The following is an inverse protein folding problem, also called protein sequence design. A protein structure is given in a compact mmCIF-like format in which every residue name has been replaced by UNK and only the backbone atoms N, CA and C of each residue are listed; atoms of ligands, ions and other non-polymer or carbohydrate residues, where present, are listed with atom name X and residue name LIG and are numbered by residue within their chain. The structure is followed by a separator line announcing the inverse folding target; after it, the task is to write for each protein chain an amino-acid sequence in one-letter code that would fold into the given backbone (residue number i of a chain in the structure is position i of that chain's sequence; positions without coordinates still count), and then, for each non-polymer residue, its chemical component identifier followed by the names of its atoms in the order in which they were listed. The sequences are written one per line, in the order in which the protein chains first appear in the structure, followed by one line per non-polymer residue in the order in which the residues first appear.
data_IF_827644550597
#
_entry.id   IF_827644550597
#
_cell.length_a   1.000
_cell.length_b   1.000
_cell.length_c   1.000
_cell.angle_alpha   90.00
_cell.angle_beta   90.00
_cell.angle_gamma   90.00
#
_symmetry.space_group_name_H-M   'P 1'
#
loop_
_entity.id
_entity.type
_entity.pdbx_description
1 polymer ?
#
# COMPACT_ATOMS: atom_id res chain seq x y z
N UNK A 1 -4.75 24.74 -27.71
CA UNK A 1 -5.85 24.65 -28.63
C UNK A 1 -6.94 24.59 -28.02
N UNK A 2 -7.85 25.52 -28.43
CA UNK A 2 -9.27 25.28 -27.59
C UNK A 2 -9.77 24.25 -28.69
N UNK A 3 -9.71 24.13 -29.64
CA UNK A 3 -10.42 22.87 -31.02
C UNK A 3 -9.13 22.23 -31.72
N UNK A 4 -9.41 21.56 -32.02
CA UNK A 4 -8.07 20.68 -33.29
C UNK A 4 -8.21 21.64 -34.68
N UNK A 5 -7.06 21.76 -35.20
CA UNK A 5 -6.97 22.23 -36.26
C UNK A 5 -7.70 21.14 -37.54
N UNK A 6 -7.04 21.98 -38.70
CA UNK A 6 -7.16 21.21 -40.29
C UNK A 6 -5.89 20.33 -40.31
N UNK A 7 -4.94 20.57 -39.62
CA UNK A 7 -3.45 19.76 -39.80
C UNK A 7 -3.28 18.81 -38.68
N UNK A 8 -3.53 18.03 -39.18
CA UNK A 8 -3.35 16.20 -38.13
C UNK A 8 -2.32 15.87 -37.63
N UNK A 9 -1.11 16.88 -38.00
CA UNK A 9 0.43 16.37 -37.71
C UNK A 9 0.46 17.40 -36.16
N UNK A 10 -0.18 18.64 -36.82
CA UNK A 10 -0.42 19.15 -35.44
C UNK A 10 -1.30 18.72 -34.30
N UNK A 11 -2.53 18.20 -34.64
CA UNK A 11 -3.29 17.69 -33.37
C UNK A 11 -2.60 16.68 -32.52
N UNK A 12 -2.08 15.76 -33.32
CA UNK A 12 -1.53 14.41 -32.98
C UNK A 12 -0.23 15.22 -31.93
N UNK A 13 0.82 16.10 -32.56
CA UNK A 13 1.80 15.95 -31.37
C UNK A 13 1.35 16.97 -30.21
N UNK A 14 0.08 18.11 -30.95
CA UNK A 14 -0.28 18.82 -29.75
C UNK A 14 -0.92 17.88 -29.01
N UNK A 15 -1.85 16.99 -28.79
CA UNK A 15 -2.32 15.73 -27.99
C UNK A 15 -1.03 14.84 -27.36
N UNK A 16 0.10 14.09 -27.61
CA UNK A 16 0.98 14.06 -27.36
C UNK A 16 1.46 14.93 -26.16
N UNK A 17 1.49 15.63 -27.00
CA UNK A 17 2.28 16.86 -25.52
C UNK A 17 1.47 16.83 -24.41
N UNK A 18 0.34 16.96 -24.38
CA UNK A 18 -0.91 16.63 -23.57
C UNK A 18 -0.78 15.51 -23.11
N UNK A 19 -0.91 14.34 -23.04
CA UNK A 19 -0.74 13.02 -22.65
C UNK A 19 0.23 12.55 -22.13
N UNK A 20 1.40 13.25 -22.56
CA UNK A 20 2.98 12.41 -22.38
C UNK A 20 3.02 10.65 -22.80
N UNK A 21 3.08 10.31 -23.87
CA UNK A 21 2.80 8.95 -23.73
C UNK A 21 4.26 8.41 -23.39
N UNK A 22 5.31 8.54 -23.87
CA UNK A 22 6.46 8.10 -23.07
C UNK A 22 6.78 8.23 -21.64
N UNK A 23 5.99 8.61 -20.73
CA UNK A 23 6.03 8.83 -19.66
C UNK A 23 4.53 7.83 -18.88
N UNK A 24 4.19 7.21 -20.04
CA UNK A 24 3.06 6.73 -19.20
C UNK A 24 2.90 4.85 -20.22
N UNK A 25 3.78 3.86 -19.59
CA UNK A 25 4.34 2.80 -20.53
C UNK A 25 2.89 1.97 -20.63
N UNK A 26 1.79 2.24 -20.58
CA UNK A 26 0.50 1.81 -20.38
C UNK A 26 -0.05 2.18 -21.51
N UNK A 27 -0.08 3.66 -22.30
CA UNK A 27 -0.44 4.40 -22.94
C UNK A 27 0.06 3.69 -24.41
N UNK A 28 -0.42 3.21 -24.96
CA UNK A 28 -0.36 2.82 -26.55
C UNK A 28 -0.11 4.07 -27.44
N UNK A 29 0.35 3.87 -28.55
CA UNK A 29 0.16 5.11 -29.62
C UNK A 29 0.92 4.19 -31.12
N UNK A 30 -0.62 3.67 -31.70
CA UNK A 30 -0.56 3.00 -32.85
C UNK A 30 -0.81 3.66 -33.83
N UNK A 31 0.49 4.05 -35.18
CA UNK A 31 0.20 4.58 -36.51
C UNK A 31 -0.20 3.57 -37.42
N UNK A 32 -1.08 3.62 -37.94
CA UNK A 32 -1.56 3.18 -39.37
C UNK A 32 -2.04 4.16 -40.27
N UNK A 33 -2.53 4.09 -41.96
CA UNK A 33 -2.97 4.05 -42.96
C UNK A 33 -4.40 3.42 -42.67
N UNK A 34 -5.55 4.35 -42.81
CA UNK A 34 -6.88 3.70 -43.11
C UNK A 34 -7.13 4.66 -44.54
N UNK A 35 -7.86 3.64 -45.50
CA UNK A 35 -7.63 3.95 -46.66
C UNK A 35 -6.79 4.96 -47.33
N UNK A 36 -5.27 5.26 -47.05
CA UNK A 36 -4.42 5.94 -47.70
C UNK A 36 -4.29 6.76 -46.99
N UNK A 37 -5.16 7.80 -46.01
CA UNK A 37 -4.93 8.54 -44.84
C UNK A 37 -4.15 8.07 -43.54
N UNK A 38 -3.18 8.92 -43.14
CA UNK A 38 -2.43 8.61 -41.83
C UNK A 38 -3.98 8.72 -40.54
N UNK A 39 -3.66 7.58 -40.06
CA UNK A 39 -4.26 7.53 -38.45
C UNK A 39 -3.95 7.29 -37.32
N UNK A 40 -3.74 7.56 -36.04
CA UNK A 40 -3.16 7.72 -34.98
C UNK A 40 -3.94 7.73 -34.00
N UNK A 41 -3.79 6.32 -33.31
CA UNK A 41 -4.81 5.69 -32.25
C UNK A 41 -3.87 5.96 -30.92
N UNK A 42 -4.80 6.59 -29.76
CA UNK A 42 -3.97 6.45 -28.56
C UNK A 42 -5.47 5.78 -27.71
N UNK A 43 -4.46 4.67 -26.78
CA UNK A 43 -5.18 3.61 -25.91
C UNK A 43 -4.73 3.60 -24.68
N UNK A 44 -5.42 3.55 -23.60
CA UNK A 44 -4.89 2.36 -22.47
C UNK A 44 -4.88 0.69 -22.36
N UNK A 45 -3.34 0.02 -22.43
CA UNK A 45 -3.19 -1.08 -22.55
C UNK A 45 -4.22 -2.02 -21.63
N UNK A 46 -4.36 -1.59 -20.33
CA UNK A 46 -5.07 -2.29 -19.48
C UNK A 46 -6.34 -2.28 -19.36
N UNK A 47 -7.18 -1.29 -20.62
CA UNK A 47 -8.51 -0.88 -20.55
C UNK A 47 -8.84 -1.40 -21.99
N UNK A 48 -8.51 -1.29 -22.96
CA UNK A 48 -8.38 -1.69 -23.86
C UNK A 48 -8.54 -3.14 -24.47
N UNK A 49 -9.93 -4.15 -25.08
CA UNK A 49 -10.02 -5.33 -25.29
C UNK A 49 -9.18 -5.18 -26.74
N UNK A 50 -8.03 -6.47 -26.73
CA UNK A 50 -7.86 -6.73 -27.71
C UNK A 50 -8.04 -7.07 -28.82
N UNK A 51 -9.41 -7.73 -28.72
CA UNK A 51 -10.04 -8.59 -29.57
C UNK A 51 -11.32 -7.85 -30.12
N UNK A 52 -11.78 -6.72 -29.71
CA UNK A 52 -12.06 -5.51 -30.29
C UNK A 52 -11.51 -4.37 -31.30
N UNK A 53 -10.45 -4.30 -30.48
CA UNK A 53 -8.72 -3.52 -31.24
C UNK A 53 -8.64 -4.43 -32.95
N UNK A 54 -8.52 -5.39 -32.47
CA UNK A 54 -8.18 -5.98 -33.66
C UNK A 54 -9.26 -6.38 -34.76
N UNK A 55 -10.57 -6.29 -34.01
CA UNK A 55 -11.51 -6.41 -35.06
C UNK A 55 -11.37 -5.05 -35.79
N UNK A 56 -11.54 -3.80 -34.96
CA UNK A 56 -11.63 -2.65 -35.82
C UNK A 56 -10.66 -2.38 -36.91
N UNK A 57 -9.52 -2.53 -36.25
CA UNK A 57 -8.01 -2.92 -37.35
C UNK A 57 -8.37 -3.54 -38.43
N UNK A 58 -8.76 -4.84 -38.38
CA UNK A 58 -9.33 -5.32 -39.66
C UNK A 58 -10.29 -4.86 -40.99
N UNK A 59 -11.11 -4.24 -40.22
CA UNK A 59 -12.26 -3.52 -40.63
C UNK A 59 -11.58 -2.07 -41.70
N UNK A 60 -10.56 -1.25 -40.49
CA UNK A 60 -10.38 -0.05 -41.48
C UNK A 60 -9.26 -0.69 -42.38
N UNK A 61 -8.59 -2.01 -42.45
CA UNK A 61 -7.90 -2.45 -43.55
C UNK A 61 -8.23 -2.73 -44.75
N UNK A 62 -9.56 -2.48 -44.84
CA UNK A 62 -10.31 -3.36 -45.76
C UNK A 62 -10.97 -2.05 -46.38
N UNK A 63 -10.81 -1.23 -45.83
CA UNK A 63 -11.79 0.45 -46.32
C UNK A 63 -11.10 0.99 -47.75
N UNK A 64 -11.57 1.49 -48.77
CA UNK A 64 -10.94 2.08 -49.57
C UNK A 64 -10.64 3.50 -49.58
N UNK A 65 -10.44 4.66 -50.30
CA UNK A 65 -10.66 6.31 -50.44
C UNK A 65 -12.12 6.72 -50.32
N UNK A 66 -12.56 6.23 -51.73
CA UNK A 66 -13.68 5.79 -51.60
C UNK A 66 -14.83 5.78 -50.78
N UNK A 67 -14.43 4.99 -49.65
CA UNK A 67 -15.43 5.03 -48.86
C UNK A 67 -15.25 5.46 -47.36
N UNK A 68 -14.42 6.50 -47.74
CA UNK A 68 -14.67 7.69 -46.41
C UNK A 68 -14.98 8.82 -46.37
N UNK A 69 -16.07 8.98 -46.01
CA UNK A 69 -16.99 10.09 -46.11
C UNK A 69 -15.88 11.51 -45.89
N UNK A 70 -17.13 12.25 -46.12
CA UNK A 70 -16.37 13.66 -46.04
C UNK A 70 -16.98 14.15 -44.72
N UNK A 71 -18.07 14.15 -44.26
CA UNK A 71 -18.08 14.59 -42.55
C UNK A 71 -17.78 13.71 -41.70
N UNK A 72 -17.54 14.48 -40.12
CA UNK A 72 -17.06 13.76 -39.12
C UNK A 72 -17.94 12.97 -38.54
N UNK A 73 -19.78 12.91 -38.69
CA UNK A 73 -20.53 12.17 -38.27
C UNK A 73 -21.33 11.08 -38.77
N UNK A 74 -20.92 10.74 -40.11
CA UNK A 74 -20.91 9.97 -40.95
C UNK A 74 -19.61 8.96 -41.13
N UNK A 75 -18.43 9.73 -40.25
CA UNK A 75 -17.12 8.85 -40.95
C UNK A 75 -17.77 7.68 -39.13
N UNK A 76 -17.88 8.90 -37.81
CA UNK A 76 -18.52 7.95 -36.87
C UNK A 76 -19.56 6.89 -37.13
N UNK A 77 -20.70 7.10 -37.94
CA UNK A 77 -21.58 5.77 -38.14
C UNK A 77 -21.36 4.46 -39.10
N UNK A 78 -19.59 5.06 -39.77
CA UNK A 78 -18.99 4.03 -40.58
C UNK A 78 -18.18 2.93 -39.63
N UNK A 79 -17.77 3.68 -38.39
CA UNK A 79 -17.11 2.79 -37.55
C UNK A 79 -17.58 1.63 -36.85
N UNK A 80 -17.51 0.14 -37.21
CA UNK A 80 -18.29 -0.57 -36.59
C UNK A 80 -17.90 -0.57 -35.20
N UNK A 81 -18.22 -0.12 -34.92
CA UNK A 81 -18.30 -0.06 -33.20
C UNK A 81 -19.69 0.54 -32.36
N UNK A 82 -20.43 -0.10 -31.38
CA UNK A 82 -21.74 0.48 -31.11
C UNK A 82 -21.70 2.01 -30.21
N UNK A 83 -20.87 2.38 -29.63
CA UNK A 83 -20.42 3.48 -29.06
C UNK A 83 -19.50 4.12 -29.81
N UNK A 84 -19.52 5.74 -30.68
CA UNK A 84 -18.43 6.34 -31.51
C UNK A 84 -18.86 7.37 -30.75
N UNK A 85 -18.15 8.48 -30.72
CA UNK A 85 -18.48 10.21 -30.32
C UNK A 85 -17.38 11.13 -30.98
N UNK A 86 -17.93 11.91 -31.43
CA UNK A 86 -17.20 12.82 -32.18
C UNK A 86 -16.49 13.76 -31.70
N UNK A 87 -15.26 14.23 -30.93
CA UNK A 87 -14.90 15.28 -30.03
C UNK A 87 -13.82 16.14 -30.66
N UNK A 88 -14.23 17.45 -30.86
CA UNK A 88 -13.46 18.72 -31.36
C UNK A 88 -12.40 19.23 -30.19
N UNK A 89 -12.40 18.78 -28.83
CA UNK A 89 -11.86 19.93 -28.16
C UNK A 89 -10.66 18.72 -27.50
N UNK A 90 -9.17 19.39 -27.96
CA UNK A 90 -8.67 17.98 -27.03
C UNK A 90 -8.15 17.92 -25.63
N UNK A 91 -8.87 18.99 -24.79
CA UNK A 91 -8.89 19.51 -23.80
C UNK A 91 -10.17 18.12 -23.06
N UNK A 92 -10.98 18.28 -23.95
CA UNK A 92 -12.21 17.41 -23.58
C UNK A 92 -12.08 15.68 -23.90
N UNK A 93 -10.97 15.16 -25.10
CA UNK A 93 -11.00 14.17 -25.60
C UNK A 93 -9.98 12.92 -24.45
N UNK A 94 -9.31 14.19 -22.90
CA UNK A 94 -8.56 13.69 -22.26
C UNK A 94 -9.45 12.40 -21.37
N UNK A 95 -10.10 13.03 -20.91
CA UNK A 95 -11.12 12.43 -19.98
C UNK A 95 -11.43 11.02 -20.11
N UNK A 96 -12.24 10.94 -21.39
CA UNK A 96 -12.06 9.75 -22.18
C UNK A 96 -11.33 8.56 -22.67
N UNK A 97 -9.93 9.25 -22.88
CA UNK A 97 -8.91 8.21 -22.88
C UNK A 97 -8.77 7.85 -21.60
N UNK A 98 -8.25 8.56 -20.91
CA UNK A 98 -8.37 8.16 -18.88
C UNK A 98 -9.31 7.22 -18.64
N UNK A 99 -10.33 7.50 -19.25
CA UNK A 99 -11.57 6.49 -18.95
C UNK A 99 -10.95 5.17 -19.49
N UNK A 100 -10.58 5.45 -20.73
CA UNK A 100 -9.56 3.98 -21.25
C UNK A 100 -10.73 3.88 -22.78
N UNK A 101 -11.75 4.75 -23.06
CA UNK A 101 -12.04 4.94 -24.68
C UNK A 101 -10.53 5.49 -25.70
N UNK A 102 -10.41 4.56 -26.57
CA UNK A 102 -9.76 4.42 -27.61
C UNK A 102 -10.15 5.98 -28.56
N UNK A 103 -8.86 6.65 -28.43
CA UNK A 103 -9.06 8.35 -29.33
C UNK A 103 -8.53 7.72 -30.64
N UNK A 104 -8.94 8.48 -31.95
CA UNK A 104 -8.34 8.11 -32.50
C UNK A 104 -8.42 9.43 -33.63
N UNK A 105 -7.44 9.83 -34.26
CA UNK A 105 -7.21 11.05 -35.16
C UNK A 105 -6.90 10.07 -36.88
N UNK A 106 -8.00 10.97 -37.59
CA UNK A 106 -8.07 10.59 -39.01
C UNK A 106 -7.58 11.98 -39.64
N UNK A 107 -6.39 11.72 -40.76
CA UNK A 107 -5.95 13.11 -41.94
C UNK A 107 -7.22 13.23 -42.82
N UNK A 108 -7.43 14.64 -42.69
CA UNK A 108 -8.82 15.43 -43.11
C UNK A 108 -10.05 15.45 -42.61
N UNK A 109 -9.82 15.40 -40.86
CA UNK A 109 -10.82 15.42 -40.22
C UNK A 109 -10.22 16.14 -38.94
N UNK A 110 -10.89 17.30 -38.57
CA UNK A 110 -10.42 18.27 -37.22
C UNK A 110 -11.10 18.47 -36.45
N UNK A 111 -11.18 16.50 -36.10
CA UNK A 111 -11.97 15.90 -34.64
C UNK A 111 -11.09 14.87 -34.36
N UNK A 112 -11.68 14.38 -33.31
CA UNK A 112 -11.19 12.70 -32.82
C UNK A 112 -12.07 12.01 -32.94
N UNK A 113 -12.65 10.62 -32.92
CA UNK A 113 -13.21 10.07 -32.77
C UNK A 113 -12.71 9.25 -31.79
N UNK A 114 -13.79 9.25 -30.50
CA UNK A 114 -14.23 8.48 -29.08
C UNK A 114 -14.78 7.31 -29.16
N UNK A 115 -13.92 6.18 -29.20
CA UNK A 115 -14.40 5.00 -29.97
C UNK A 115 -14.66 4.12 -28.33
N UNK A 116 -15.67 3.71 -27.99
CA UNK A 116 -15.48 2.79 -26.56
C UNK A 116 -15.18 1.33 -26.48
N UNK A 117 -13.93 0.80 -26.64
CA UNK A 117 -13.57 -0.44 -26.42
C UNK A 117 -13.32 -0.71 -25.03
N UNK A 118 -13.75 -0.19 -23.87
CA UNK A 118 -13.36 0.04 -22.36
C UNK A 118 -13.96 -1.49 -22.07
N UNK A 119 -12.55 -2.27 -21.37
CA UNK A 119 -12.82 -3.45 -20.51
C UNK A 119 -12.00 -3.05 -19.40
N UNK A 120 -12.86 -2.97 -18.04
CA UNK A 120 -12.18 -2.71 -17.08
C UNK A 120 -11.80 -4.06 -16.68
N UNK A 121 -10.58 -3.90 -15.80
CA UNK A 121 -9.63 -5.32 -14.56
C UNK A 121 -11.19 -5.91 -13.92
N UNK A 122 -11.64 -6.92 -13.78
CA UNK A 122 -13.10 -6.73 -13.39
C UNK A 122 -13.17 -8.77 -13.04
N UNK A 123 -13.07 -9.08 -11.42
CA UNK A 123 -13.24 -10.48 -10.99
C UNK A 123 -12.05 -11.78 -11.15
N UNK A 124 -11.48 -11.62 -11.88
CA UNK A 124 -10.22 -12.22 -11.83
C UNK A 124 -9.31 -11.81 -10.05
N UNK A 125 -9.79 -10.96 -9.64
CA UNK A 125 -9.31 -10.01 -8.51
C UNK A 125 -10.02 -10.40 -7.87
N UNK A 126 -9.13 -11.37 -6.52
CA UNK A 126 -9.97 -11.17 -5.12
C UNK A 126 -9.69 -10.06 -4.37
N UNK A 127 -10.45 -10.98 -3.39
CA UNK A 127 -10.34 -10.03 -1.94
C UNK A 127 -8.78 -9.73 -1.20
N UNK A 128 -8.87 -9.05 -1.06
CA UNK A 128 -6.94 -8.95 -0.29
C UNK A 128 -7.01 -9.74 1.05
N UNK A 129 -5.86 -10.59 0.84
CA UNK A 129 -5.92 -11.45 2.10
C UNK A 129 -5.20 -10.93 3.35
N UNK A 130 -5.00 -9.65 3.57
CA UNK A 130 -4.07 -8.76 4.57
C UNK A 130 -4.62 -8.14 5.07
N UNK A 131 -5.35 -7.16 3.81
CA UNK A 131 -5.94 -6.09 3.83
C UNK A 131 -7.28 -5.91 3.65
N UNK A 132 -8.14 -6.64 4.52
CA UNK A 132 -9.29 -7.00 4.65
C UNK A 132 -10.38 -5.79 5.29
N UNK A 133 -11.75 -4.85 4.89
CA UNK A 133 -12.19 -4.37 5.48
C UNK A 133 -13.74 -4.51 5.35
N UNK A 134 -14.28 -4.02 7.08
CA UNK A 134 -15.80 -4.04 6.77
C UNK A 134 -16.55 -3.43 5.90
N UNK A 135 -15.94 -2.19 5.22
CA UNK A 135 -17.00 -1.68 4.24
C UNK A 135 -15.72 -1.03 2.80
N UNK A 136 -16.56 -0.64 1.88
CA UNK A 136 -15.91 -0.31 0.55
C UNK A 136 -15.28 -1.60 -0.50
N UNK A 137 -14.31 -1.04 -1.50
CA UNK A 137 -13.66 -1.49 -2.11
C UNK A 137 -13.59 -3.18 -1.43
N UNK A 138 -13.67 -4.10 -2.49
CA UNK A 138 -13.08 -5.26 -2.35
C UNK A 138 -12.27 -5.88 -3.17
N UNK A 139 -12.06 -4.96 -4.15
CA UNK A 139 -11.16 -5.68 -5.15
C UNK A 139 -9.55 -5.60 -4.35
N UNK A 140 -8.70 -6.31 -4.85
CA UNK A 140 -7.25 -6.27 -4.77
C UNK A 140 -6.17 -6.17 -5.36
N UNK A 141 -4.90 -6.13 -5.62
CA UNK A 141 -3.83 -6.17 -7.03
C UNK A 141 -3.62 -7.66 -7.10
N UNK A 142 -3.16 -7.39 -7.92
CA UNK A 142 -2.85 -9.29 -8.55
C UNK A 142 -1.53 -9.38 -8.90
N UNK A 143 -1.14 -10.20 -9.30
CA UNK A 143 0.52 -10.49 -9.95
C UNK A 143 0.66 -9.93 -11.14
N UNK A 144 -0.34 -9.50 -12.02
CA UNK A 144 0.01 -8.62 -13.28
C UNK A 144 0.43 -7.17 -13.16
N UNK A 145 1.50 -7.01 -13.44
CA UNK A 145 1.93 -5.39 -12.90
C UNK A 145 0.36 -4.30 -14.09
N UNK A 146 0.80 -4.80 -15.19
CA UNK A 146 -0.59 -4.13 -16.05
C UNK A 146 -1.80 -4.24 -15.23
N UNK A 147 -2.28 -4.87 -14.92
CA UNK A 147 -3.76 -5.28 -14.09
C UNK A 147 -3.50 -4.19 -12.96
N UNK A 148 -2.14 -4.19 -12.17
CA UNK A 148 -2.40 -3.51 -11.37
C UNK A 148 -2.18 -1.46 -11.37
N UNK A 149 -1.82 -1.76 -12.54
CA UNK A 149 -1.95 0.07 -13.06
C UNK A 149 -3.20 0.73 -13.31
N UNK A 150 -3.74 -0.64 -14.39
CA UNK A 150 -5.12 -0.37 -14.46
C UNK A 150 -6.01 0.04 -13.41
N UNK A 151 -6.00 -1.25 -12.03
CA UNK A 151 -6.63 -0.53 -11.20
C UNK A 151 -6.84 0.76 -10.51
N UNK A 152 -5.44 0.86 -10.13
CA UNK A 152 -5.31 2.62 -9.72
C UNK A 152 -6.04 3.59 -10.67
N UNK A 153 -5.38 3.25 -12.32
CA UNK A 153 -5.81 4.22 -13.21
C UNK A 153 -7.26 4.33 -13.26
N UNK A 154 -8.23 3.38 -13.13
CA UNK A 154 -9.52 3.58 -12.83
C UNK A 154 -10.20 4.14 -12.29
N UNK A 155 -9.38 4.77 -10.79
CA UNK A 155 -9.43 5.76 -9.69
C UNK A 155 -8.79 6.98 -10.13
N UNK A 156 -7.82 6.93 -10.60
CA UNK A 156 -6.86 8.32 -11.09
C UNK A 156 -6.96 8.71 -11.88
N UNK A 157 -8.13 9.31 -12.63
CA UNK A 157 -8.29 9.91 -13.88
C UNK A 157 -7.99 11.11 -14.51
N UNK A 158 -6.68 11.86 -13.75
CA UNK A 158 -6.29 13.06 -14.41
C UNK A 158 -4.79 12.92 -15.13
N UNK A 159 -4.89 13.62 -16.10
CA UNK A 159 -3.73 13.63 -17.47
C UNK A 159 -2.54 13.73 -16.72
N UNK A 160 -2.02 13.92 -15.58
CA UNK A 160 -1.09 14.06 -14.89
C UNK A 160 -0.68 13.02 -14.14
N UNK A 161 -1.39 12.03 -14.06
CA UNK A 161 -1.33 10.43 -13.91
C UNK A 161 -0.17 10.15 -14.51
N UNK A 162 0.98 9.54 -13.96
CA UNK A 162 2.35 9.17 -14.71
C UNK A 162 2.70 7.63 -14.33
N UNK A 163 2.80 7.21 -15.01
CA UNK A 163 3.44 5.55 -14.88
C UNK A 163 4.15 5.34 -15.79
N UNK A 164 5.98 5.03 -14.91
CA UNK A 164 6.76 5.04 -15.62
C UNK A 164 7.06 3.78 -15.35
N UNK A 165 7.67 2.99 -16.72
CA UNK A 165 8.56 1.21 -16.25
C UNK A 165 9.75 1.76 -16.15
N UNK A 166 10.56 0.77 -15.31
CA UNK A 166 11.93 0.45 -15.18
C UNK A 166 11.72 -1.15 -14.75
N UNK A 167 13.00 -1.65 -14.80
CA UNK A 167 13.48 -2.91 -15.05
C UNK A 167 14.92 -2.83 -13.89
N UNK A 168 14.93 -4.31 -13.29
CA UNK A 168 15.73 -4.40 -12.50
C UNK A 168 15.91 -6.02 -12.54
N UNK A 169 16.76 -6.49 -11.68
CA UNK A 169 17.96 -7.80 -11.88
C UNK A 169 18.69 -7.77 -13.15
N UNK A 170 19.97 -8.70 -13.15
CA UNK A 170 20.67 -8.74 -14.39
C UNK A 170 20.08 -9.87 -15.01
N UNK A 171 19.27 -10.70 -14.13
CA UNK A 171 19.09 -12.37 -15.02
C UNK A 171 17.29 -11.99 -14.94
N UNK A 172 16.55 -11.46 -13.81
CA UNK A 172 15.43 -11.61 -13.64
C UNK A 172 14.56 -10.48 -14.34
N UNK A 173 14.92 -9.36 -14.94
CA UNK A 173 14.59 -8.08 -15.98
C UNK A 173 13.45 -7.76 -14.95
N UNK A 174 13.21 -8.07 -13.83
CA UNK A 174 11.81 -7.68 -13.02
C UNK A 174 11.42 -6.79 -13.40
N UNK A 175 9.70 -6.36 -14.12
CA UNK A 175 9.87 -5.21 -14.40
C UNK A 175 8.79 -4.13 -13.29
N UNK A 176 9.23 -2.86 -12.75
CA UNK A 176 8.92 -1.83 -12.05
C UNK A 176 8.23 -1.39 -12.76
N UNK A 177 6.73 -0.45 -12.08
CA UNK A 177 6.24 0.73 -12.69
C UNK A 177 5.91 1.78 -11.60
N UNK A 178 6.38 2.82 -11.32
CA UNK A 178 6.38 4.23 -10.60
C UNK A 178 5.44 4.82 -11.04
N UNK A 179 4.22 4.85 -10.38
CA UNK A 179 2.59 5.73 -10.84
C UNK A 179 3.04 6.60 -9.61
N UNK A 180 2.78 7.97 -9.77
CA UNK A 180 2.62 9.35 -9.18
C UNK A 180 1.56 10.70 -10.11
N UNK A 181 0.97 11.45 -9.31
CA UNK A 181 0.98 12.57 -10.03
C UNK A 181 2.32 13.49 -10.23
N UNK A 182 2.17 13.49 -11.85
CA UNK A 182 2.93 15.09 -11.73
C UNK A 182 2.46 16.44 -10.97
N UNK A 183 3.50 17.20 -10.67
CA UNK A 183 3.02 18.55 -9.85
C UNK A 183 2.85 17.99 -8.22
N UNK A 184 2.53 17.44 -8.15
CA UNK A 184 2.10 16.55 -6.86
C UNK A 184 3.25 16.38 -5.76
N UNK A 185 3.74 14.92 -6.72
CA UNK A 185 5.04 14.07 -6.06
C UNK A 185 6.01 14.65 -6.20
N UNK A 186 6.88 14.79 -4.72
CA UNK A 186 8.18 15.38 -5.09
C UNK A 186 9.25 14.37 -5.65
N UNK A 187 9.25 15.34 -6.64
CA UNK A 187 10.59 15.36 -7.32
C UNK A 187 12.08 14.92 -7.50
N UNK A 188 12.61 15.59 -6.30
CA UNK A 188 13.43 14.85 -5.61
C UNK A 188 13.61 13.36 -4.76
N UNK A 189 12.25 13.40 -4.70
CA UNK A 189 12.21 11.51 -4.17
C UNK A 189 12.37 10.72 -5.27
N UNK A 190 11.46 11.23 -6.40
CA UNK A 190 11.25 10.34 -7.54
C UNK A 190 12.34 10.18 -8.03
N UNK A 191 13.34 11.50 -8.03
CA UNK A 191 14.41 11.16 -8.63
C UNK A 191 15.30 10.01 -8.44
N UNK A 192 15.24 10.33 -6.62
CA UNK A 192 16.55 9.19 -5.89
C UNK A 192 15.80 8.03 -6.22
N UNK A 193 14.73 7.79 -6.33
CA UNK A 193 13.79 6.11 -6.70
C UNK A 193 14.19 5.56 -7.73
N UNK A 194 14.43 6.69 -9.00
CA UNK A 194 14.77 6.27 -10.07
C UNK A 194 15.98 5.59 -10.52
N UNK A 195 17.11 6.59 -9.56
CA UNK A 195 18.27 6.44 -9.77
C UNK A 195 18.63 5.20 -9.32
N UNK A 196 18.10 4.48 -7.40
CA UNK A 196 18.27 3.22 -6.72
C UNK A 196 17.88 2.35 -7.72
N UNK A 197 16.96 2.57 -8.31
CA UNK A 197 16.33 0.80 -8.40
C UNK A 197 16.96 0.59 -10.07
N UNK A 198 17.50 1.97 -10.70
CA UNK A 198 18.50 1.91 -12.14
C UNK A 198 19.86 1.19 -11.64
N UNK A 199 20.06 1.50 -10.19
CA UNK A 199 21.67 0.86 -9.98
C UNK A 199 22.01 -0.10 -8.95
N UNK A 200 20.17 -0.91 -9.22
CA UNK A 200 20.34 -1.97 -8.60
C UNK A 200 21.41 -3.03 -9.18
N UNK A 201 22.13 -3.92 -8.25
CA UNK A 201 22.76 -4.67 -8.99
C UNK A 201 23.17 -6.15 -8.14
N UNK A 202 22.02 -7.05 -8.33
CA UNK A 202 21.34 -7.90 -7.96
C UNK A 202 21.15 -8.57 -9.58
N UNK A 203 21.31 -9.95 -9.38
CA UNK A 203 21.32 -11.11 -10.28
C UNK A 203 19.87 -11.47 -10.59
N UNK A 204 18.82 -11.05 -9.10
CA UNK A 204 17.33 -11.42 -9.75
C UNK A 204 16.74 -11.02 -8.33
N UNK A 205 15.41 -10.72 -8.36
CA UNK A 205 14.26 -9.84 -7.20
C UNK A 205 13.46 -11.12 -7.41
N UNK A 206 13.93 -12.05 -6.13
CA UNK A 206 13.46 -13.50 -6.21
C UNK A 206 12.17 -13.19 -5.01
N UNK A 207 12.03 -12.48 -4.38
CA UNK A 207 10.65 -12.20 -3.31
C UNK A 207 10.01 -10.51 -3.92
N UNK A 208 10.56 -10.76 -5.01
CA UNK A 208 9.67 -9.25 -5.87
C UNK A 208 9.60 -8.09 -5.08
N UNK A 209 8.63 -7.50 -4.01
CA UNK A 209 8.29 -6.46 -3.49
C UNK A 209 9.37 -5.80 -2.24
N UNK A 210 9.50 -7.65 -1.67
CA UNK A 210 10.48 -7.47 -0.48
C UNK A 210 12.11 -7.19 -1.11
N UNK A 211 12.42 -7.84 -2.00
CA UNK A 211 13.82 -8.15 -2.57
C UNK A 211 13.95 -6.53 -3.12
N UNK A 212 13.21 -5.40 -3.89
CA UNK A 212 13.66 -4.64 -4.03
C UNK A 212 13.51 -3.46 -2.88
N UNK A 213 12.45 -3.76 -1.81
CA UNK A 213 12.20 -2.74 -0.73
C UNK A 213 14.21 -3.29 -0.27
N UNK A 214 14.90 -4.05 0.22
CA UNK A 214 16.28 -4.55 0.52
C UNK A 214 17.24 -3.91 -0.34
N UNK A 215 16.55 -3.92 -1.41
CA UNK A 215 17.93 -3.27 -2.62
C UNK A 215 17.80 -1.71 -2.63
N UNK A 216 16.79 -1.08 -2.36
CA UNK A 216 16.68 0.53 -2.34
C UNK A 216 17.07 1.21 -1.27
N UNK A 217 17.07 0.33 0.04
CA UNK A 217 17.49 0.92 1.00
C UNK A 217 19.10 0.17 1.71
N UNK A 218 19.89 0.93 1.27
CA UNK A 218 21.60 0.72 1.77
C UNK A 218 21.84 0.69 3.36
N UNK A 219 22.00 0.18 4.17
CA UNK A 219 21.90 0.10 5.31
C UNK A 219 21.19 -0.63 6.42
N UNK A 220 21.74 -0.59 7.64
CA UNK A 220 21.21 -1.56 8.72
C UNK A 220 20.12 -2.23 8.64
N UNK A 221 20.39 -3.02 9.09
CA UNK A 221 19.19 -4.45 8.83
C UNK A 221 18.70 -4.36 10.50
N UNK A 222 19.20 -3.70 11.56
CA UNK A 222 19.35 -4.54 12.83
C UNK A 222 18.28 -3.37 13.26
N UNK A 223 17.77 -2.49 13.25
CA UNK A 223 16.20 -1.59 13.22
C UNK A 223 15.17 -2.29 12.76
N UNK A 224 14.39 -2.93 13.61
CA UNK A 224 12.94 -4.14 13.64
C UNK A 224 11.50 -2.88 12.68
N UNK A 225 11.97 -1.54 12.59
CA UNK A 225 10.79 -0.75 12.31
C UNK A 225 10.73 -0.64 10.69
N UNK A 226 9.52 -1.23 10.16
CA UNK A 226 8.99 -1.10 9.16
C UNK A 226 10.00 0.61 7.96
N UNK A 227 10.02 0.34 7.31
CA UNK A 227 10.45 1.15 6.34
C UNK A 227 9.66 1.74 5.13
N UNK A 228 8.56 0.80 4.39
CA UNK A 228 8.10 1.34 3.78
C UNK A 228 6.30 0.62 4.05
N UNK A 229 5.66 1.21 3.28
CA UNK A 229 3.86 0.64 3.88
C UNK A 229 3.44 0.04 2.49
N UNK A 230 3.31 -1.45 2.92
CA UNK A 230 2.76 -1.83 1.93
C UNK A 230 1.17 -1.80 1.57
N UNK A 231 0.49 -1.93 0.53
CA UNK A 231 -0.84 -2.14 0.49
C UNK A 231 -1.13 -3.13 -0.53
N UNK A 232 -2.21 -4.21 -0.22
CA UNK A 232 -3.12 -5.53 -1.31
C UNK A 232 -4.18 -4.28 -1.64
N UNK A 233 -4.19 -3.10 -1.75
CA UNK A 233 -5.56 -2.46 -1.74
C UNK A 233 -5.63 -0.87 -2.74
N UNK A 234 -6.32 -1.25 -4.26
CA UNK A 234 -6.16 -0.25 -5.56
C UNK A 234 -6.41 1.07 -4.76
N UNK A 235 -7.65 1.45 -3.91
CA UNK A 235 -8.30 1.64 -3.21
C UNK A 235 -7.55 3.08 -2.62
N UNK A 236 -6.48 2.29 -1.79
CA UNK A 236 -5.39 2.95 -0.57
C UNK A 236 -4.42 3.09 -1.23
N UNK A 237 -3.95 2.58 -2.66
CA UNK A 237 -2.86 2.98 -3.75
C UNK A 237 -2.88 4.09 -4.22
N UNK A 238 -4.62 4.25 -4.61
CA UNK A 238 -4.90 5.68 -5.84
C UNK A 238 -5.33 7.05 -4.51
N UNK A 239 -5.46 7.16 -3.17
CA UNK A 239 -5.78 7.73 -1.99
C UNK A 239 -4.52 8.43 -1.61
N UNK A 240 -3.10 7.34 -1.40
CA UNK A 240 -1.83 7.65 -1.70
C UNK A 240 -1.26 8.55 -2.29
N UNK A 241 -1.56 8.39 -4.04
CA UNK A 241 -1.16 9.15 -5.22
C UNK A 241 -1.64 10.51 -5.19
N UNK A 242 -3.32 10.71 -4.95
CA UNK A 242 -3.61 11.89 -4.48
C UNK A 242 -3.34 12.92 -3.53
N UNK A 243 -2.90 12.36 -2.39
CA UNK A 243 -1.91 12.78 -1.38
C UNK A 243 -0.61 13.24 -1.99
N UNK A 244 -0.37 12.95 -3.39
CA UNK A 244 1.14 13.61 -3.66
C UNK A 244 2.30 12.50 -3.47
N UNK A 245 1.88 10.66 -3.03
CA UNK A 245 2.81 10.12 -2.88
C UNK A 245 3.36 9.15 -3.85
N UNK A 246 4.26 8.35 -4.28
CA UNK A 246 4.76 7.66 -5.21
C UNK A 246 4.64 6.18 -5.05
N UNK A 247 3.57 5.55 -5.36
CA UNK A 247 3.44 4.27 -5.44
C UNK A 247 4.13 3.39 -6.74
N UNK A 248 4.98 2.45 -5.80
CA UNK A 248 5.75 1.39 -6.74
C UNK A 248 5.56 0.38 -6.81
N UNK A 249 5.07 -0.48 -8.29
CA UNK A 249 4.66 -1.89 -8.42
C UNK A 249 5.26 -2.59 -9.01
N UNK A 250 5.73 -4.07 -8.79
CA UNK A 250 6.57 -5.01 -9.08
C UNK A 250 5.74 -5.87 -9.57
N UNK A 251 6.14 -6.55 -10.84
CA UNK A 251 5.64 -7.50 -11.66
C UNK A 251 5.66 -8.79 -10.21
N UNK A 252 4.77 -9.53 -10.74
CA UNK A 252 4.55 -11.37 -9.44
C UNK A 252 4.63 -10.42 -8.58
N UNK A 253 3.46 -9.72 -7.57
CA UNK A 253 3.50 -9.23 -6.60
C UNK A 253 2.31 -8.47 -6.22
N UNK A 254 1.30 -8.95 -5.74
CA UNK A 254 -0.17 -8.77 -5.48
C UNK A 254 -0.41 -7.42 -4.14
N UNK A 255 1.23 -7.08 -3.73
CA UNK A 255 1.25 -5.86 -3.20
C UNK A 255 2.13 -4.30 -3.43
N UNK A 256 1.91 -3.11 -3.24
CA UNK A 256 2.58 -1.87 -3.92
C UNK A 256 3.36 -1.44 -2.61
N UNK A 257 4.35 -0.99 -2.77
CA UNK A 257 4.94 -0.05 -2.13
C UNK A 257 4.33 1.56 -2.32
N UNK A 258 4.10 2.01 -1.19
CA UNK A 258 4.15 4.23 -1.15
C UNK A 258 5.52 4.58 -0.50
N UNK A 259 5.37 5.60 -1.23
CA UNK A 259 6.73 6.49 -0.57
C UNK A 259 6.21 7.62 -0.58
N UNK A 260 6.75 8.66 0.15
CA UNK A 260 7.25 8.53 1.32
C UNK A 260 6.77 7.97 2.55
N UNK A 261 6.99 7.41 3.80
CA UNK A 261 6.22 6.79 4.42
C UNK A 261 7.15 6.85 6.24
N UNK A 262 5.48 7.74 7.13
CA UNK A 262 6.42 7.61 8.45
C UNK A 262 5.45 6.68 9.24
N UNK A 263 5.79 6.53 10.37
CA UNK A 263 5.54 5.28 11.40
C UNK A 263 3.84 5.69 11.43
N UNK A 264 3.38 6.85 11.21
CA UNK A 264 1.70 7.40 11.34
C UNK A 264 1.42 7.09 9.87
N UNK A 265 2.07 6.57 8.98
CA UNK A 265 1.35 6.27 7.55
C UNK A 265 1.28 4.58 7.84
N UNK A 266 2.14 4.11 8.56
CA UNK A 266 1.82 2.71 8.28
C UNK A 266 1.05 2.12 9.03
N UNK A 267 0.86 2.71 10.51
CA UNK A 267 -0.39 2.76 11.11
C UNK A 267 -1.57 2.92 10.80
N UNK A 268 -1.65 3.44 9.81
CA UNK A 268 -3.28 3.58 8.56
C UNK A 268 -3.82 3.05 8.29
N UNK A 269 -4.93 2.17 8.65
CA UNK A 269 -6.00 1.33 7.98
C UNK A 269 -6.89 2.14 7.14
N UNK A 270 -7.42 1.47 6.52
CA UNK A 270 -8.21 1.54 4.96
C UNK A 270 -9.90 1.62 5.82
N UNK A 271 -10.00 1.39 7.01
CA UNK A 271 -10.98 1.15 7.45
C UNK A 271 -11.30 2.44 8.41
N UNK A 272 -9.97 3.18 8.77
CA UNK A 272 -9.90 4.51 9.41
C UNK A 272 -11.09 5.12 8.49
N UNK A 273 -11.20 5.31 7.38
CA UNK A 273 -11.74 6.55 6.75
C UNK A 273 -12.83 6.02 5.82
N UNK A 274 -13.28 4.45 5.96
CA UNK A 274 -14.58 3.82 5.66
C UNK A 274 -15.92 4.01 6.78
N UNK A 275 -15.82 4.21 7.85
CA UNK A 275 -16.13 4.65 8.76
C UNK A 275 -16.70 6.42 9.10
N UNK A 276 -17.65 6.69 9.98
CA UNK A 276 -17.67 8.14 10.35
C UNK A 276 -16.28 8.93 11.24
N UNK A 277 -16.32 10.22 10.85
CA UNK A 277 -15.37 10.25 11.03
C UNK A 277 -14.20 10.69 12.69
N UNK A 278 -15.86 10.67 13.17
CA UNK A 278 -15.67 9.88 15.20
C UNK A 278 -15.50 8.64 15.15
N UNK A 279 -16.20 7.47 14.85
CA UNK A 279 -15.34 6.41 14.60
C UNK A 279 -14.22 6.33 14.06
N UNK A 280 -13.89 6.58 12.88
CA UNK A 280 -12.87 6.35 12.19
C UNK A 280 -11.64 7.04 13.35
N UNK A 281 -11.45 8.20 13.60
CA UNK A 281 -10.77 8.82 14.92
C UNK A 281 -10.52 7.58 16.33
N UNK A 282 -11.63 7.22 16.50
CA UNK A 282 -11.67 6.75 17.73
C UNK A 282 -11.00 5.22 17.59
N UNK A 283 -10.87 4.48 16.12
CA UNK A 283 -10.21 3.36 15.58
C UNK A 283 -8.91 3.79 15.74
N UNK A 284 -8.25 4.48 15.28
CA UNK A 284 -6.80 5.38 15.00
C UNK A 284 -6.60 5.66 16.53
N UNK A 285 -7.14 6.16 17.25
CA UNK A 285 -6.25 6.55 18.43
C UNK A 285 -6.45 5.17 19.40
N UNK A 286 -7.41 4.28 19.45
CA UNK A 286 -7.42 2.77 19.85
C UNK A 286 -6.03 2.27 19.94
N UNK A 287 -6.11 2.18 18.50
CA UNK A 287 -4.61 1.59 17.78
C UNK A 287 -3.18 1.60 18.41
N UNK A 288 -3.12 3.43 18.76
CA UNK A 288 -1.79 4.06 18.97
C UNK A 288 -2.25 3.66 20.62
N UNK A 289 -3.09 3.90 21.16
CA UNK A 289 -2.99 3.27 22.58
C UNK A 289 -3.15 2.12 22.94
N UNK A 290 -3.24 0.86 22.32
CA UNK A 290 -3.03 -0.30 22.73
C UNK A 290 -1.17 -0.39 22.02
N UNK A 291 -1.17 -0.10 20.94
CA UNK A 291 0.39 -0.10 20.41
C UNK A 291 1.28 0.40 21.99
N UNK A 292 1.05 1.52 22.29
CA UNK A 292 1.68 2.17 23.77
C UNK A 292 1.78 1.14 24.79
N UNK A 293 0.90 0.57 24.90
CA UNK A 293 0.14 -0.01 26.09
C UNK A 293 0.73 -1.49 26.01
N UNK A 294 1.01 -2.31 25.06
CA UNK A 294 1.38 -3.86 24.29
C UNK A 294 2.82 -3.33 24.73
N UNK A 295 3.50 -2.36 24.55
CA UNK A 295 5.29 -2.12 24.68
C UNK A 295 5.67 -2.17 25.92
N UNK A 296 5.02 -1.41 27.16
CA UNK A 296 5.29 -1.37 28.43
C UNK A 296 4.21 -1.96 29.44
N UNK A 297 2.70 -2.74 29.20
CA UNK A 297 2.46 -3.39 30.18
C UNK A 297 3.24 -4.36 30.91
N UNK A 298 4.38 -5.36 29.92
CA UNK A 298 4.73 -6.16 30.98
C UNK A 298 6.18 -6.10 31.43
N UNK A 299 6.68 -5.06 30.93
CA UNK A 299 8.05 -4.56 31.65
C UNK A 299 7.45 -3.28 32.97
N UNK A 300 6.29 -2.64 32.44
CA UNK A 300 5.94 -1.93 33.85
C UNK A 300 5.34 -3.48 34.76
N UNK A 301 5.07 -4.15 34.67
CA UNK A 301 4.17 -5.08 35.58
C UNK A 301 5.49 -5.77 36.42
N UNK A 302 6.74 -6.06 35.53
CA UNK A 302 7.82 -6.48 36.16
C UNK A 302 8.38 -5.74 36.99
N UNK A 303 8.38 -4.68 36.42
CA UNK A 303 9.13 -3.20 37.49
C UNK A 303 8.25 -3.15 38.52
N UNK A 304 6.87 -3.15 38.84
CA UNK A 304 6.10 -3.02 40.16
C UNK A 304 5.97 -4.08 40.96
N UNK A 305 6.36 -5.63 40.71
CA UNK A 305 6.99 -6.73 41.38
C UNK A 305 7.84 -6.72 42.05
N UNK A 306 9.49 -5.94 41.25
CA UNK A 306 10.47 -5.53 41.72
C UNK A 306 10.21 -4.61 42.98
N UNK A 307 9.21 -4.00 43.14
CA UNK A 307 9.43 -2.92 44.08
C UNK A 307 8.08 -3.10 44.82
N UNK A 308 8.17 -3.90 45.47
CA UNK A 308 6.21 -3.52 45.78
C UNK A 308 5.88 -3.08 46.56
N UNK A 309 6.64 -2.19 47.70
CA UNK A 309 6.34 -1.47 48.68
C UNK A 309 6.33 -0.38 48.25
N UNK A 310 6.24 0.41 46.80
CA UNK A 310 5.81 1.82 46.09
C UNK A 310 5.12 1.67 45.28
N UNK A 311 4.17 0.56 45.33
CA UNK A 311 2.92 0.30 45.10
C UNK A 311 2.14 1.40 45.82
N UNK A 312 0.60 1.70 44.88
CA UNK A 312 -0.59 2.24 46.22
C UNK A 312 -1.14 1.22 46.03
N UNK A 313 -2.12 1.28 47.33
CA UNK A 313 -3.03 0.54 47.40
C UNK A 313 -4.54 -0.08 47.01
N UNK A 314 -4.58 0.33 45.88
CA UNK A 314 -5.49 0.13 45.33
C UNK A 314 -5.31 -0.62 43.75
N UNK A 315 -3.58 -0.59 43.75
CA UNK A 315 -2.97 -1.10 43.00
C UNK A 315 -2.76 -2.31 43.09
N UNK A 316 -2.56 -3.21 44.39
CA UNK A 316 -2.05 -3.87 44.50
C UNK A 316 -2.66 -5.30 44.35
N UNK A 317 -3.72 -5.81 43.59
CA UNK A 317 -4.30 -6.50 43.28
C UNK A 317 -3.48 -6.35 41.79
N UNK A 318 -2.66 -6.07 41.49
CA UNK A 318 -1.85 -6.22 39.76
C UNK A 318 -0.63 -7.37 41.16
N UNK A 319 0.15 -6.95 42.17
CA UNK A 319 1.14 -7.70 42.56
C UNK A 319 0.53 -9.49 42.67
N UNK A 320 1.36 -10.37 42.72
CA UNK A 320 0.96 -11.86 42.93
C UNK A 320 1.15 -11.81 44.05
N UNK A 321 -0.08 -12.63 45.03
CA UNK A 321 -0.16 -12.45 46.50
C UNK A 321 1.03 -13.74 46.71
N UNK A 322 0.61 -14.91 46.28
CA UNK A 322 1.27 -16.29 46.15
C UNK A 322 1.71 -17.16 44.75
N UNK A 323 2.84 -17.14 44.86
CA UNK A 323 3.37 -17.82 44.02
C UNK A 323 3.43 -19.10 43.97
N UNK A 324 2.38 -19.20 42.86
CA UNK A 324 1.63 -20.65 42.87
C UNK A 324 2.97 -21.76 42.18
N UNK A 325 3.85 -20.75 40.94
CA UNK A 325 4.96 -21.06 40.22
C UNK A 325 6.55 -21.26 40.85
N UNK A 326 7.07 -22.29 40.24
CA UNK A 326 8.15 -22.48 40.50
C UNK A 326 9.41 -21.85 39.45
N UNK A 327 8.60 -21.26 38.28
CA UNK A 327 9.58 -20.71 37.36
C UNK A 327 9.78 -19.12 37.42
N UNK A 328 10.65 -18.79 37.34
CA UNK A 328 10.60 -16.97 37.47
C UNK A 328 9.79 -16.14 36.48
N UNK A 329 9.11 -15.51 36.80
CA UNK A 329 8.14 -14.59 35.91
C UNK A 329 8.73 -14.07 34.95
N UNK A 330 9.84 -13.69 34.52
CA UNK A 330 10.64 -13.27 33.35
C UNK A 330 11.11 -14.44 32.55
N UNK A 331 10.73 -15.73 32.95
CA UNK A 331 11.16 -16.82 31.96
C UNK A 331 10.17 -17.19 31.79
N UNK A 332 9.15 -17.30 32.56
CA UNK A 332 7.59 -17.32 32.21
C UNK A 332 7.22 -16.62 30.93
N UNK A 333 7.21 -15.74 30.83
CA UNK A 333 6.83 -14.55 29.92
C UNK A 333 7.53 -14.51 28.49
N UNK A 334 9.30 -15.15 28.93
CA UNK A 334 9.43 -15.85 27.24
C UNK A 334 9.01 -17.02 26.62
N UNK A 335 8.82 -17.53 27.75
CA UNK A 335 8.31 -19.20 27.39
C UNK A 335 6.78 -18.55 26.67
N UNK A 336 6.30 -18.18 27.27
CA UNK A 336 4.63 -18.01 26.58
C UNK A 336 4.90 -16.69 25.39
N UNK A 337 5.61 -16.17 25.21
CA UNK A 337 6.42 -15.23 23.91
C UNK A 337 6.24 -16.37 23.16
N UNK A 338 7.36 -17.23 23.05
CA UNK A 338 7.50 -17.77 21.87
C UNK A 338 6.22 -18.92 21.85
N UNK A 339 5.51 -20.03 22.62
CA UNK A 339 4.41 -20.74 22.42
C UNK A 339 3.48 -20.08 21.57
N UNK A 340 2.88 -18.45 22.07
CA UNK A 340 2.13 -17.93 21.66
C UNK A 340 2.89 -17.21 20.16
N UNK A 341 4.03 -17.36 19.24
CA UNK A 341 4.55 -17.02 18.08
C UNK A 341 4.68 -18.61 17.30
N UNK A 342 4.73 -19.65 18.58
CA UNK A 342 4.56 -21.50 17.66
C UNK A 342 3.00 -21.13 17.60
N UNK A 343 1.92 -21.16 18.26
CA UNK A 343 0.75 -21.26 17.76
C UNK A 343 0.88 -20.43 16.56
N UNK A 344 0.87 -19.28 16.40
CA UNK A 344 0.98 -18.49 15.25
C UNK A 344 1.83 -18.91 14.13
N UNK A 345 2.74 -19.23 14.19
CA UNK A 345 3.34 -20.07 12.82
C UNK A 345 2.34 -21.09 12.90
N UNK A 346 2.14 -22.10 13.25
CA UNK A 346 1.50 -23.45 13.28
C UNK A 346 -0.07 -22.68 12.53
N UNK A 347 -1.09 -21.72 12.88
CA UNK A 347 -1.85 -21.33 12.78
C UNK A 347 -1.73 -21.35 10.96
N UNK A 348 -0.89 -20.51 10.74
CA UNK A 348 -0.58 -20.15 9.37
C UNK A 348 0.16 -21.30 8.45
N UNK A 349 0.50 -21.95 8.88
CA UNK A 349 0.99 -23.47 7.96
C UNK A 349 -0.24 -24.76 8.27
N UNK A 350 -1.41 -24.44 9.11
CA UNK A 350 -3.00 -25.18 9.13
C UNK A 350 -3.18 -25.11 8.74
N UNK A 351 -4.03 -26.41 7.71
CA UNK A 351 -5.39 -26.18 6.87
C UNK A 351 -6.50 -25.76 7.79
N UNK A 352 -7.61 -24.42 7.25
CA UNK A 352 -8.45 -24.24 7.96
C UNK A 352 -9.09 -25.42 8.57
N UNK A 353 -9.34 -26.42 7.99
CA UNK A 353 -9.86 -26.96 8.98
C UNK A 353 -9.34 -27.75 10.48
N UNK A 354 -8.56 -27.58 10.20
CA UNK A 354 -7.18 -27.97 11.52
C UNK A 354 -7.07 -27.43 12.45
N UNK A 355 -7.37 -25.41 12.03
CA UNK A 355 -6.98 -24.30 12.45
C UNK A 355 -7.88 -24.04 13.92
N UNK A 356 -9.21 -24.86 14.11
CA UNK A 356 -10.24 -24.59 15.23
C UNK A 356 -9.69 -25.52 16.23
N UNK A 357 -9.49 -26.78 15.57
CA UNK A 357 -9.15 -27.29 17.04
C UNK A 357 -7.82 -27.75 17.19
N UNK A 358 -6.98 -27.19 16.75
CA UNK A 358 -5.54 -26.56 17.12
C UNK A 358 -5.56 -25.60 18.16
N UNK A 359 -6.90 -24.74 18.09
CA UNK A 359 -6.79 -23.28 18.86
C UNK A 359 -7.35 -23.96 19.97
N UNK A 360 -8.39 -24.27 19.70
CA UNK A 360 -9.17 -25.33 20.94
C UNK A 360 -8.02 -25.79 22.04
N UNK A 361 -6.99 -26.90 21.53
CA UNK A 361 -5.90 -27.21 22.14
C UNK A 361 -5.13 -26.64 22.79
N UNK A 362 -4.59 -25.97 21.88
CA UNK A 362 -3.78 -24.40 22.46
C UNK A 362 -4.30 -23.87 23.70
N UNK A 363 -5.49 -23.53 23.54
CA UNK A 363 -6.42 -23.08 24.55
C UNK A 363 -6.33 -23.64 26.37
N UNK A 364 -6.75 -25.26 25.89
CA UNK A 364 -6.59 -25.88 26.99
C UNK A 364 -5.31 -25.96 27.65
N UNK A 365 -4.34 -26.48 27.04
CA UNK A 365 -2.97 -26.98 27.35
C UNK A 365 -2.18 -25.99 27.89
N UNK A 366 -1.70 -24.62 26.82
CA UNK A 366 -1.14 -23.61 27.22
C UNK A 366 -1.57 -22.71 28.28
N UNK A 367 -3.41 -22.76 28.28
CA UNK A 367 -3.97 -21.60 29.29
C UNK A 367 -4.36 -22.66 31.14
N UNK A 368 -5.25 -23.42 30.84
CA UNK A 368 -5.97 -24.47 31.72
C UNK A 368 -4.40 -25.08 32.42
N UNK A 369 -4.15 -26.13 31.81
CA UNK A 369 -3.04 -27.24 32.46
C UNK A 369 -1.86 -26.18 32.77
N UNK A 370 -1.21 -25.85 32.41
CA UNK A 370 0.19 -25.20 32.63
C UNK A 370 -0.13 -24.08 33.77
N UNK A 371 -1.04 -23.55 34.39
CA UNK A 371 -1.24 -22.79 35.27
C UNK A 371 -1.88 -23.74 36.45
N UNK A 372 -2.47 -24.98 35.92
CA UNK A 372 -2.99 -25.87 37.24
C UNK A 372 -2.01 -27.04 37.61
N UNK A 373 -0.81 -27.04 36.75
CA UNK A 373 0.27 -27.99 36.60
C UNK A 373 1.07 -26.98 37.46
N UNK A 374 1.26 -25.74 38.33
CA UNK A 374 2.18 -24.65 38.75
C UNK A 374 3.72 -24.49 37.46
N UNK A 375 3.31 -24.24 36.52
CA UNK A 375 4.49 -23.73 35.58
C UNK A 375 4.14 -22.14 35.38
N UNK A 376 2.87 -21.64 35.15
CA UNK A 376 2.74 -20.16 35.62
C UNK A 376 2.45 -19.58 36.20
N UNK A 377 2.29 -18.56 36.66
CA UNK A 377 1.36 -17.76 37.30
C UNK A 377 0.32 -16.90 36.36
N UNK A 378 -0.87 -17.06 36.76
CA UNK A 378 -2.16 -16.50 36.55
C UNK A 378 -2.54 -15.09 35.75
N UNK A 379 -1.30 -14.36 36.71
CA UNK A 379 -1.49 -13.12 36.24
C UNK A 379 -0.44 -12.97 34.92
N UNK A 380 0.77 -13.52 34.81
CA UNK A 380 1.52 -14.20 33.53
C UNK A 380 0.84 -14.01 32.64
N UNK A 381 0.03 -15.09 32.51
CA UNK A 381 -1.15 -15.48 31.50
C UNK A 381 -1.90 -14.35 30.61
N UNK A 382 -2.59 -13.51 32.11
CA UNK A 382 -3.21 -12.27 31.51
C UNK A 382 -2.34 -11.22 31.15
N UNK A 383 -1.59 -10.72 31.27
CA UNK A 383 -1.02 -9.91 30.85
C UNK A 383 0.03 -10.37 28.92
N UNK A 384 0.39 -11.47 29.17
CA UNK A 384 0.50 -12.31 27.73
C UNK A 384 -0.43 -12.34 27.28
N UNK A 385 -1.19 -12.69 27.36
CA UNK A 385 -2.65 -12.24 26.20
C UNK A 385 -3.86 -10.98 26.35
N UNK A 386 -2.82 -10.33 26.96
CA UNK A 386 -3.65 -8.29 26.28
C UNK A 386 -2.47 -8.16 25.61
N UNK A 387 -0.97 -8.68 25.86
CA UNK A 387 -0.06 -7.88 24.82
C UNK A 387 -0.15 -8.82 23.49
N UNK A 388 -0.67 -9.89 23.64
CA UNK A 388 -0.34 -10.58 22.38
C UNK A 388 -1.68 -10.34 21.29
N UNK A 389 -3.02 -9.82 21.97
CA UNK A 389 -4.23 -9.15 21.65
C UNK A 389 -3.83 -7.76 21.03
N UNK A 390 -2.74 -7.40 21.57
CA UNK A 390 -2.49 -6.15 21.39
C UNK A 390 -1.45 -5.92 20.03
N UNK A 391 -0.71 -6.84 19.91
CA UNK A 391 0.19 -6.78 18.68
C UNK A 391 -0.28 -7.77 17.46
N UNK A 392 -1.93 -8.41 17.48
CA UNK A 392 -2.73 -8.64 16.45
C UNK A 392 -3.57 -7.40 15.91
N UNK A 393 -3.34 -6.49 17.06
CA UNK A 393 -4.54 -4.81 16.30
C UNK A 393 -3.97 -4.08 15.56
N UNK A 394 -2.49 -4.15 15.29
CA UNK A 394 -1.58 -3.58 14.58
C UNK A 394 -2.07 -3.65 12.59
N UNK A 395 -1.84 -2.27 12.72
CA UNK A 395 -1.81 -2.88 10.99
C UNK A 395 -1.33 -3.46 10.34
N UNK A 396 0.44 -3.28 10.73
CA UNK A 396 1.58 -4.07 10.27
C UNK A 396 1.83 -4.85 11.16
N UNK A 397 2.01 -5.82 10.42
CA UNK A 397 3.05 -7.27 11.21
C UNK A 397 3.95 -6.50 11.76
N UNK A 398 5.04 -6.08 10.62
CA UNK A 398 5.94 -5.28 10.93
C UNK A 398 6.36 -4.59 12.14
N UNK A 399 5.44 -3.45 12.39
CA UNK A 399 4.80 -2.56 13.59
C UNK A 399 4.86 -3.96 14.75
N UNK A 400 4.00 -4.54 14.64
CA UNK A 400 3.68 -5.66 16.00
C UNK A 400 5.03 -6.17 16.16
N UNK A 401 5.77 -6.96 15.20
CA UNK A 401 7.18 -7.51 16.11
C UNK A 401 8.16 -6.25 16.07
N UNK A 402 8.16 -5.22 16.02
CA UNK A 402 8.91 -3.75 16.32
C UNK A 402 8.80 -3.84 17.77
N UNK A 403 7.73 -3.51 17.63
CA UNK A 403 7.00 -3.23 19.21
C UNK A 403 7.31 -4.25 20.44
N UNK A 404 7.12 -5.44 19.77
CA UNK A 404 7.29 -6.87 20.53
C UNK A 404 8.79 -6.96 20.86
N UNK A 405 9.30 -7.08 19.76
CA UNK A 405 11.17 -6.64 20.08
C UNK A 405 11.67 -5.92 21.25
N UNK A 406 11.15 -4.44 21.41
CA UNK A 406 11.59 -3.21 22.08
C UNK A 406 10.62 -3.63 23.26
N UNK A 407 9.52 -4.56 23.77
CA UNK A 407 9.15 -5.45 24.98
C UNK A 407 10.13 -6.08 25.28
N UNK A 408 10.80 -7.03 24.59
CA UNK A 408 11.59 -8.35 24.95
C UNK A 408 13.02 -7.16 25.91
N UNK A 409 13.18 -6.53 25.11
CA UNK A 409 14.82 -5.26 25.41
C UNK A 409 14.30 -4.60 26.65
N UNK A 410 13.68 -4.07 26.68
CA UNK A 410 12.71 -3.12 27.83
C UNK A 410 12.45 -4.07 28.99
N UNK A 411 11.77 -5.33 29.11
CA UNK A 411 11.31 -6.40 30.03
C UNK A 411 12.97 -7.01 30.56
N UNK A 412 13.70 -7.50 29.55
CA UNK A 412 15.20 -7.52 30.07
C UNK A 412 16.06 -6.64 30.86
N UNK A 413 16.08 -5.35 30.59
CA UNK A 413 16.78 -4.30 31.35
C UNK A 413 16.01 -3.82 32.71
N UNK A 414 14.67 -4.07 32.36
CA UNK A 414 14.20 -4.08 33.80
C UNK A 414 13.94 -5.20 34.83
N UNK A 415 14.32 -6.42 34.63
CA UNK A 415 14.53 -7.26 35.10
C UNK A 415 16.14 -7.36 36.06
N UNK A 416 17.08 -6.86 35.40
CA UNK A 416 18.14 -6.70 35.98
C UNK A 416 18.69 -5.46 36.77
N UNK A 417 18.04 -4.68 36.05
CA UNK A 417 18.41 -2.86 35.97
C UNK A 417 17.32 -2.08 37.07
N UNK A 418 16.07 -2.66 37.36
CA UNK A 418 14.71 -2.40 37.69
C UNK A 418 14.35 -0.70 37.02
N UNK A 419 14.12 0.12 37.47
CA UNK A 419 13.69 1.59 37.16
C UNK A 419 14.68 2.46 35.85
N UNK A 420 16.52 1.89 36.63
CA UNK A 420 17.12 2.34 35.40
C UNK A 420 16.93 1.54 34.03
N UNK A 421 16.50 0.23 34.54
CA UNK A 421 16.92 -0.66 32.95
C UNK A 421 15.65 -0.25 31.84
N UNK A 422 14.24 -0.29 32.72
CA UNK A 422 13.14 0.82 32.21
C UNK A 422 13.67 1.85 31.47
N UNK A 423 13.92 2.58 32.12
CA UNK A 423 14.57 3.85 31.23
C UNK A 423 15.30 4.25 30.32
N UNK A 424 16.11 3.54 30.31
CA UNK A 424 17.06 3.23 29.36
C UNK A 424 16.67 2.07 28.22
N UNK A 425 15.72 1.44 28.39
CA UNK A 425 14.78 0.17 27.28
C UNK A 425 14.36 1.07 26.80
N UNK A 426 13.06 2.23 27.16
CA UNK A 426 12.49 3.52 26.58
C UNK A 426 13.01 4.35 25.80
N UNK A 427 14.30 4.97 26.15
CA UNK A 427 15.72 5.70 25.86
C UNK A 427 15.88 4.78 24.28
N UNK A 428 16.35 3.82 24.32
CA UNK A 428 16.80 2.92 23.38
C UNK A 428 15.70 2.64 22.50
N UNK A 429 14.42 2.51 22.73
CA UNK A 429 13.14 2.67 21.65
C UNK A 429 12.81 3.83 20.98
N UNK A 430 13.32 4.90 21.98
CA UNK A 430 12.76 6.63 21.24
C UNK A 430 13.54 6.27 20.25
N UNK A 431 15.31 6.31 20.62
CA UNK A 431 16.50 6.39 20.09
C UNK A 431 16.23 5.79 18.18
N UNK A 432 15.74 4.54 18.36
CA UNK A 432 15.95 3.62 17.52
C UNK A 432 14.36 4.23 16.50
N UNK A 433 13.67 4.85 16.88
CA UNK A 433 12.33 5.12 16.36
C UNK A 433 12.86 6.86 15.22
N UNK A 434 13.78 7.46 16.40
CA UNK A 434 14.36 8.55 15.95
C UNK A 434 15.09 9.13 14.74
N UNK A 435 16.00 7.71 14.94
CA UNK A 435 16.99 7.62 13.58
C UNK A 435 16.94 6.63 12.34
N UNK A 436 15.36 6.19 12.75
CA UNK A 436 14.95 4.92 11.85
C UNK A 436 15.40 5.94 10.68
N UNK A 437 16.17 5.73 9.53
CA UNK A 437 16.32 6.15 8.30
C UNK A 437 15.50 5.70 6.99
N UNK A 438 14.74 6.55 6.24
CA UNK A 438 13.80 6.09 5.05
C UNK A 438 14.21 6.65 3.88
N UNK A 439 13.97 6.20 2.53
CA UNK A 439 14.06 7.07 1.53
C UNK A 439 14.19 7.88 0.94
N UNK A 440 13.11 8.78 1.99
CA UNK A 440 12.69 10.02 1.82
C UNK A 440 13.67 11.18 2.89
N UNK A 441 14.11 11.98 2.24
CA UNK A 441 14.66 13.11 3.77
C UNK A 441 13.59 13.30 4.62
N UNK A 442 12.47 13.41 4.69
CA UNK A 442 11.92 13.07 5.75
C UNK A 442 11.83 12.55 7.10
N UNK A 443 11.98 12.72 8.37
CA UNK A 443 11.94 11.76 9.44
C UNK A 443 11.14 11.05 9.56
N UNK A 444 11.17 9.86 9.75
CA UNK A 444 10.30 8.79 9.76
C UNK A 444 9.02 8.86 10.89
N UNK A 445 9.74 9.91 12.31
CA UNK A 445 8.18 10.08 13.06
C UNK A 445 8.16 11.91 12.52
N UNK A 446 8.23 12.12 11.44
CA UNK A 446 7.12 13.42 10.89
C UNK A 446 5.78 12.79 10.63
N UNK A 447 5.02 13.88 11.32
CA UNK A 447 4.89 15.18 11.72
C UNK A 447 5.72 15.78 13.01
N UNK A 448 5.86 14.77 14.20
CA UNK A 448 6.46 15.24 14.90
C UNK A 448 7.95 15.90 14.98
N UNK A 449 8.86 15.43 14.09
CA UNK A 449 9.97 15.98 14.08
C UNK A 449 10.46 16.02 12.53
N UNK A 450 10.44 17.26 11.93
CA UNK A 450 10.14 18.82 12.15
C UNK A 450 8.65 18.61 12.86
N UNK A 451 7.97 18.86 13.99
CA UNK A 451 6.85 19.48 14.38
C UNK A 451 6.02 20.52 13.55
N UNK A 452 4.89 19.85 12.71
CA UNK A 452 3.82 20.26 12.24
C UNK A 452 2.35 20.22 12.46
N UNK A 453 1.89 20.81 12.99
CA UNK A 453 0.56 20.59 14.09
C UNK A 453 -0.59 20.30 13.10
N UNK A 454 -0.59 20.82 11.89
CA UNK A 454 -1.34 20.99 10.61
C UNK A 454 -1.82 19.35 10.45
N UNK A 455 -0.39 18.84 10.38
CA UNK A 455 -0.15 17.47 9.88
C UNK A 455 -0.41 16.29 10.84
N UNK A 456 0.16 16.69 11.87
CA UNK A 456 -0.15 15.65 12.94
C UNK A 456 -1.24 15.74 13.41
N UNK A 457 -2.61 16.90 13.27
CA UNK A 457 -3.64 16.81 13.65
C UNK A 457 -4.28 15.49 12.68
N UNK A 458 -4.08 16.12 11.35
CA UNK A 458 -4.73 14.93 10.30
C UNK A 458 -4.11 13.61 10.36
N UNK A 459 -3.06 13.23 11.04
CA UNK A 459 -2.68 11.53 11.16
C UNK A 459 -3.29 11.41 12.66
N UNK A 460 -3.67 11.98 13.87
CA UNK A 460 -4.35 11.13 15.06
C UNK A 460 -5.64 11.52 14.62
N UNK A 461 -6.56 12.40 13.72
CA UNK A 461 -8.05 12.82 13.50
C UNK A 461 -7.76 12.36 12.05
N UNK A 462 -9.54 11.91 12.01
CA UNK A 462 -10.01 11.65 10.42
C UNK A 462 -10.86 13.37 10.26
N UNK A 463 -10.10 14.10 9.95
CA UNK A 463 -10.99 15.12 9.20
C UNK A 463 -12.25 15.08 8.46
N UNK A 464 -13.23 15.82 7.70
CA UNK A 464 -14.44 15.32 6.93
C UNK A 464 -13.83 16.01 5.77
N UNK A 465 -13.75 14.88 4.63
CA UNK A 465 -13.48 15.52 3.45
C UNK A 465 -14.13 17.00 2.81
N UNK A 466 -14.20 17.69 2.43
CA UNK A 466 -14.13 19.31 2.59
C UNK A 466 -14.17 20.34 3.47
N UNK A 467 -13.65 19.88 4.56
CA UNK A 467 -12.93 20.95 5.37
C UNK A 467 -11.45 21.31 5.07
N UNK A 468 -11.04 20.73 4.21
CA UNK A 468 -9.18 20.73 4.11
C UNK A 468 -8.97 22.04 3.40
N UNK A 469 -9.31 23.14 3.86
CA UNK A 469 -8.99 24.24 3.14
C UNK A 469 -8.22 25.46 4.20
#
# INVERSE_FOLDING_TARGET
MEKYSDNFEDNVKYFEELVQPEKNFDMIVKNIKIAGKKATFFMIDSFTKDELMEKLLEYFSDLKEDDIPGSADEMADLIPHIEVDVEYSPVKSIVPLMQGMVVMFLEGFNNVFLIDCRTYPSRSVSEPWKNRVLRGSRDGFVESIAGNVGLIRRRVRTKDFRVEALSAGRLSKTDIAIAYIEGLADKKLLDNIKKRIKTINVDALTMNIESLAETLLKGSYINPFPKFKYTERPDSAAAAVFDGNIVVLIDNSPAVMILPTSIFDIAEEADDYYFPPVTGTYLKLSRYCIAVFSLILTPVWVLLLNNPGSVPEWLKFVLIEEHSSTVPVLLQLFILEFAIDGLRLAAVNTPTLLSTPLSVIAGIVVGEYAVSSGWFDPESMLYMAFVSIGTYTQASFEIGYAIKFFRLIILVLTWFFNIWGFTAGILIFILCLVFNRTISEKSYIYPIIPFDWNMLKRKLFRIRLGKEK
#
